data_IF_777803337282
#
_entry.id   IF_777803337282
#
_cell.length_a   1.000
_cell.length_b   1.000
_cell.length_c   1.000
_cell.angle_alpha   90.00
_cell.angle_beta   90.00
_cell.angle_gamma   90.00
#
_symmetry.space_group_name_H-M   'P 1'
#
loop_
_entity.id
_entity.type
_entity.pdbx_description
1 polymer ?
#
# COMPACT_ATOMS: atom_id res chain seq x y z
N UNK A 1 18.65 14.23 6.55
CA UNK A 1 17.36 12.95 5.71
C UNK A 1 16.20 13.66 5.50
N UNK A 2 16.12 13.29 3.93
CA UNK A 2 15.00 14.47 3.28
C UNK A 2 13.87 14.11 4.15
N UNK A 3 12.95 15.37 4.09
CA UNK A 3 11.99 15.43 4.74
C UNK A 3 10.59 14.42 4.22
N UNK A 4 10.21 13.35 4.50
CA UNK A 4 9.18 12.99 3.98
C UNK A 4 8.02 12.41 4.55
N UNK A 5 6.55 12.71 4.53
CA UNK A 5 6.16 12.40 4.90
C UNK A 5 4.64 11.55 4.11
N UNK A 6 3.75 10.74 5.58
CA UNK A 6 3.13 10.07 4.60
C UNK A 6 1.68 10.30 5.40
N UNK A 7 0.42 10.49 4.96
CA UNK A 7 -1.08 10.26 5.78
C UNK A 7 -1.96 9.41 5.41
N UNK A 8 -2.74 8.55 5.97
CA UNK A 8 -3.27 7.73 5.50
C UNK A 8 -4.87 9.00 5.92
N UNK A 9 -5.33 9.08 4.03
CA UNK A 9 -6.27 9.83 3.97
C UNK A 9 -8.12 9.54 4.01
N UNK A 10 -8.08 7.95 3.43
CA UNK A 10 -9.28 7.35 3.65
C UNK A 10 -8.79 5.91 3.52
N UNK A 11 -9.65 4.92 4.70
CA UNK A 11 -9.52 3.52 5.21
C UNK A 11 -11.04 2.96 4.73
N UNK A 12 -10.67 1.93 4.76
CA UNK A 12 -11.92 0.94 5.17
C UNK A 12 -12.69 1.52 6.28
N UNK A 13 -14.06 1.06 6.06
CA UNK A 13 -15.44 1.25 7.22
C UNK A 13 -15.73 -0.32 7.36
N UNK A 14 -16.67 -0.43 8.45
CA UNK A 14 -16.96 -1.49 9.10
C UNK A 14 -18.07 -2.12 7.74
N UNK A 15 -18.79 -1.03 6.94
CA UNK A 15 -19.51 -1.73 6.17
C UNK A 15 -18.75 -1.82 4.69
N UNK A 16 -17.70 -1.87 4.82
CA UNK A 16 -16.75 -2.09 3.88
C UNK A 16 -16.45 -3.43 4.15
N UNK A 17 -16.45 -3.82 5.56
CA UNK A 17 -16.00 -5.40 6.02
C UNK A 17 -17.26 -5.98 6.26
N UNK A 18 -18.20 -5.58 6.30
CA UNK A 18 -19.65 -6.40 5.49
C UNK A 18 -19.51 -6.56 4.21
N UNK A 19 -19.38 -5.79 3.62
CA UNK A 19 -19.38 -6.29 2.27
C UNK A 19 -17.92 -7.57 1.93
N UNK A 20 -17.05 -7.20 2.29
CA UNK A 20 -15.87 -8.62 2.26
C UNK A 20 -16.55 -9.40 2.76
N UNK A 21 -16.90 -9.84 3.83
CA UNK A 21 -17.23 -10.96 4.62
C UNK A 21 -18.49 -11.53 3.62
N UNK A 22 -19.96 -10.55 3.12
CA UNK A 22 -20.74 -11.03 2.10
C UNK A 22 -20.21 -12.01 1.06
N UNK A 23 -19.31 -11.20 0.55
CA UNK A 23 -18.48 -11.44 -0.88
C UNK A 23 -18.13 -12.84 -0.72
N UNK A 24 -17.24 -13.17 0.62
CA UNK A 24 -16.39 -14.26 0.78
C UNK A 24 -17.20 -15.33 0.84
N UNK A 25 -19.08 -15.24 1.82
CA UNK A 25 -19.71 -16.18 1.94
C UNK A 25 -20.14 -16.53 0.51
N UNK A 26 -20.68 -15.59 -0.14
CA UNK A 26 -21.69 -16.01 -1.88
C UNK A 26 -20.40 -16.57 -2.54
N UNK A 27 -19.46 -16.37 -2.29
CA UNK A 27 -18.77 -17.44 -3.30
C UNK A 27 -18.95 -19.32 -2.89
N UNK A 28 -19.07 -19.45 -1.74
CA UNK A 28 -19.54 -20.77 -0.83
C UNK A 28 -21.02 -20.80 -1.01
N UNK A 29 -21.87 -20.25 -1.19
CA UNK A 29 -23.33 -20.22 -1.59
C UNK A 29 -23.51 -20.50 0.16
N UNK A 30 -22.88 -19.55 0.92
CA UNK A 30 -23.91 -19.32 2.74
C UNK A 30 -24.34 -17.93 2.92
N UNK A 31 -25.14 -18.23 3.87
CA UNK A 31 -25.50 -16.56 4.08
C UNK A 31 -24.88 -16.38 5.39
N UNK A 32 -24.62 -14.89 4.88
CA UNK A 32 -24.02 -13.90 6.24
C UNK A 32 -25.01 -13.95 7.45
N UNK A 33 -24.89 -14.25 8.31
CA UNK A 33 -25.61 -14.40 9.80
C UNK A 33 -25.29 -13.38 10.55
N UNK A 34 -23.55 -13.41 10.76
CA UNK A 34 -23.04 -12.05 11.93
C UNK A 34 -21.78 -11.36 11.16
N UNK A 35 -21.50 -10.25 11.58
CA UNK A 35 -20.70 -9.39 11.38
C UNK A 35 -18.98 -10.06 11.58
N UNK A 36 -18.29 -9.51 10.75
CA UNK A 36 -16.88 -10.09 10.76
C UNK A 36 -16.01 -9.84 12.06
N UNK A 37 -15.60 -10.46 12.69
CA UNK A 37 -14.89 -10.73 14.27
C UNK A 37 -13.55 -10.37 13.35
N UNK A 38 -12.79 -9.79 14.58
CA UNK A 38 -10.79 -9.74 14.36
C UNK A 38 -10.44 -11.02 13.81
N UNK A 39 -10.66 -11.95 14.30
CA UNK A 39 -9.60 -13.24 13.86
C UNK A 39 -10.09 -13.90 12.07
N UNK A 40 -11.41 -13.25 12.51
CA UNK A 40 -12.02 -13.82 10.83
C UNK A 40 -11.51 -12.53 10.06
N UNK A 41 -11.45 -10.97 10.00
CA UNK A 41 -10.73 -10.53 9.32
C UNK A 41 -9.21 -10.50 9.08
N UNK A 42 -8.65 -11.23 10.21
CA UNK A 42 -6.83 -11.20 10.16
C UNK A 42 -6.75 -12.74 8.84
N UNK A 43 -8.01 -13.58 9.16
CA UNK A 43 -7.69 -14.92 8.53
C UNK A 43 -7.72 -14.70 7.15
N UNK A 44 -9.13 -14.05 6.69
CA UNK A 44 -8.72 -13.67 5.17
C UNK A 44 -7.89 -12.95 4.90
N UNK A 45 -7.49 -11.73 5.21
CA UNK A 45 -6.09 -11.21 4.70
C UNK A 45 -4.80 -12.31 4.97
N UNK A 46 -4.58 -12.48 5.75
CA UNK A 46 -3.76 -13.58 5.81
C UNK A 46 -3.98 -14.75 4.42
N UNK A 47 -4.89 -15.23 4.15
CA UNK A 47 -5.15 -16.28 3.16
C UNK A 47 -5.25 -15.49 1.71
N UNK A 48 -5.26 -14.33 1.66
CA UNK A 48 -5.26 -13.24 0.54
C UNK A 48 -6.31 -13.57 -0.13
N UNK A 49 -7.74 -14.26 0.24
CA UNK A 49 -8.49 -14.31 -0.53
C UNK A 49 -9.45 -12.83 -1.16
N UNK A 50 -9.61 -13.22 -2.53
CA UNK A 50 -10.36 -12.21 -3.68
C UNK A 50 -11.00 -10.91 -3.16
N UNK A 51 -12.22 -11.46 -1.98
CA UNK A 51 -12.99 -10.26 -1.04
C UNK A 51 -12.32 -9.06 -0.96
N UNK A 52 -10.79 -9.34 0.17
CA UNK A 52 -10.27 -7.85 0.73
C UNK A 52 -9.89 -6.77 -0.41
N UNK A 53 -10.02 -7.38 -1.72
CA UNK A 53 -9.99 -6.22 -2.84
C UNK A 53 -10.99 -5.03 -2.75
N UNK A 54 -12.16 -5.21 -1.96
CA UNK A 54 -13.11 -4.35 -1.33
C UNK A 54 -12.66 -3.28 -0.98
N UNK A 55 -12.06 -3.56 0.25
CA UNK A 55 -10.91 -2.75 1.35
C UNK A 55 -9.88 -1.63 0.12
N UNK A 56 -10.26 -0.47 0.90
CA UNK A 56 -9.40 0.77 -0.49
C UNK A 56 -8.82 1.55 0.90
N UNK A 57 -7.95 1.78 0.37
CA UNK A 57 -6.86 2.78 1.55
C UNK A 57 -6.23 4.20 0.25
N UNK A 58 -6.10 5.30 0.96
CA UNK A 58 -5.36 6.46 0.11
C UNK A 58 -4.83 6.68 0.99
N UNK A 59 -3.38 7.26 0.56
CA UNK A 59 -2.28 7.91 0.97
C UNK A 59 -1.99 9.42 0.67
N UNK A 60 -1.66 10.12 1.41
CA UNK A 60 -1.14 11.37 0.54
C UNK A 60 0.42 11.06 1.40
N UNK A 61 1.66 11.78 0.08
CA UNK A 61 2.56 11.57 0.65
C UNK A 61 3.28 12.95 0.32
N UNK A 62 4.14 13.39 1.15
CA UNK A 62 5.30 14.12 0.40
C UNK A 62 6.69 13.34 0.17
N UNK A 63 7.19 12.99 -0.77
CA UNK A 63 8.46 12.20 -1.21
C UNK A 63 9.41 12.46 -2.39
N UNK A 64 10.59 12.15 -2.00
CA UNK A 64 11.45 12.36 -3.44
C UNK A 64 11.26 11.61 -4.54
N UNK A 65 11.02 12.08 -5.92
CA UNK A 65 10.48 12.70 -7.20
C UNK A 65 10.76 10.93 -7.37
N UNK A 66 12.25 10.37 -7.43
CA UNK A 66 12.64 9.11 -7.77
C UNK A 66 11.78 7.79 -7.11
N UNK A 67 11.49 7.95 -5.73
CA UNK A 67 10.51 7.26 -4.82
C UNK A 67 9.36 6.97 -5.58
N UNK A 68 8.28 8.04 -6.49
CA UNK A 68 7.40 7.87 -6.92
C UNK A 68 7.53 7.52 -8.40
N UNK A 69 8.69 7.63 -8.89
CA UNK A 69 8.95 5.93 -9.93
C UNK A 69 8.79 4.56 -9.54
N UNK A 70 9.55 4.29 -8.52
CA UNK A 70 9.17 3.26 -7.55
C UNK A 70 7.80 2.23 -7.26
N UNK A 71 7.30 3.45 -7.19
CA UNK A 71 5.86 3.03 -6.47
C UNK A 71 4.62 3.32 -8.59
N UNK A 72 5.21 3.90 -9.16
CA UNK A 72 4.06 3.73 -10.38
C UNK A 72 4.34 2.56 -10.89
N UNK A 73 5.20 1.94 -10.69
CA UNK A 73 5.32 0.59 -11.08
C UNK A 73 4.29 -0.67 -10.85
N UNK A 74 3.84 -0.56 -9.79
CA UNK A 74 2.72 -1.55 -9.26
C UNK A 74 1.34 -0.69 -10.18
N UNK A 75 0.77 -1.80 -11.16
CA UNK A 75 -0.12 -1.64 -12.10
C UNK A 75 -1.18 -1.32 -11.16
N UNK A 76 -1.35 -1.41 -10.15
CA UNK A 76 -2.95 -1.84 -9.51
C UNK A 76 -3.23 -0.54 -8.57
N UNK A 77 -2.34 0.41 -8.79
CA UNK A 77 -1.75 1.37 -7.90
C UNK A 77 -2.57 2.89 -8.87
N UNK A 78 -3.20 3.76 -8.35
CA UNK A 78 -3.56 4.72 -8.45
C UNK A 78 -3.22 5.88 -8.16
N UNK A 79 -2.20 6.75 -8.73
CA UNK A 79 -1.12 7.66 -8.53
C UNK A 79 -1.92 9.17 -9.08
N UNK A 80 -2.03 10.05 -8.03
CA UNK A 80 -2.62 11.26 -8.34
C UNK A 80 -1.15 12.40 -7.83
N UNK A 81 -0.74 12.92 -8.84
CA UNK A 81 0.70 13.79 -8.78
C UNK A 81 -0.06 14.83 -8.59
N UNK A 82 0.89 15.89 -7.99
CA UNK A 82 0.90 17.44 -8.02
C UNK A 82 1.24 17.34 -8.99
N UNK A 83 1.02 18.87 -10.08
CA UNK A 83 1.34 19.20 -11.40
C UNK A 83 2.51 19.65 -10.97
N UNK A 84 3.87 19.54 -12.11
CA UNK A 84 4.99 19.91 -12.05
C UNK A 84 5.07 20.83 -13.07
N UNK A 85 3.47 21.07 -13.60
CA UNK A 85 3.69 22.56 -14.80
C UNK A 85 3.31 23.65 -14.43
N UNK A 86 4.50 24.40 -14.43
CA UNK A 86 4.62 25.82 -14.09
C UNK A 86 4.16 26.86 -14.55
N UNK A 87 3.55 26.56 -16.34
CA UNK A 87 1.96 27.62 -16.55
C UNK A 87 0.85 27.76 -15.82
N UNK A 88 0.57 26.26 -14.91
CA UNK A 88 -0.65 26.27 -13.99
C UNK A 88 -0.20 27.23 -12.94
N UNK A 89 0.80 27.73 -11.87
CA UNK A 89 1.32 27.79 -11.19
C UNK A 89 1.30 29.28 -11.14
N UNK A 90 1.31 29.99 -12.32
CA UNK A 90 1.93 31.61 -12.88
C UNK A 90 3.22 31.71 -12.62
N UNK A 91 4.37 30.47 -12.35
CA UNK A 91 5.53 30.52 -12.45
C UNK A 91 6.18 30.07 -13.65
N UNK A 92 7.76 30.30 -13.68
CA UNK A 92 8.34 30.33 -15.33
C UNK A 92 8.18 29.07 -15.71
N UNK A 93 8.69 28.72 -17.07
CA UNK A 93 7.95 27.96 -18.54
C UNK A 93 9.16 26.31 -17.88
N UNK A 94 8.55 25.50 -17.72
CA UNK A 94 9.27 24.25 -17.05
C UNK A 94 10.15 23.76 -18.14
N UNK A 95 10.01 23.70 -18.97
CA UNK A 95 11.06 23.11 -20.25
C UNK A 95 12.75 22.97 -20.15
N UNK A 96 12.65 24.57 -19.24
CA UNK A 96 14.15 25.06 -19.18
C UNK A 96 14.42 24.71 -17.55
N UNK A 97 13.12 24.31 -16.46
CA UNK A 97 13.25 23.55 -15.00
C UNK A 97 13.89 22.64 -14.63
N UNK A 98 14.75 22.60 -14.46
CA UNK A 98 15.30 21.13 -13.18
C UNK A 98 13.81 20.35 -12.63
N UNK A 99 13.51 19.21 -12.53
CA UNK A 99 12.27 18.42 -11.91
C UNK A 99 12.65 18.98 -10.12
N UNK A 100 11.40 19.00 -9.91
CA UNK A 100 11.54 19.38 -8.01
C UNK A 100 11.68 17.98 -7.81
N UNK A 101 12.76 18.14 -6.47
CA UNK A 101 13.57 16.93 -5.87
C UNK A 101 12.73 15.93 -5.38
N UNK A 102 11.63 16.63 -4.59
CA UNK A 102 10.39 16.23 -3.87
C UNK A 102 9.09 16.39 -4.46
N UNK A 103 7.79 16.13 -4.48
CA UNK A 103 6.63 15.91 -4.98
C UNK A 103 5.98 15.62 -3.95
N UNK A 104 4.59 16.47 -4.02
CA UNK A 104 3.56 15.34 -3.34
C UNK A 104 2.32 14.70 -4.33
N UNK A 105 2.59 13.75 -3.57
CA UNK A 105 1.25 12.67 -4.33
C UNK A 105 0.76 11.49 -3.79
N UNK A 106 -0.66 11.35 -4.28
CA UNK A 106 -1.73 10.49 -3.34
C UNK A 106 -1.61 9.33 -4.21
N UNK A 107 -1.48 8.31 -3.65
CA UNK A 107 -2.14 6.77 -4.48
C UNK A 107 -2.94 5.86 -3.87
N UNK A 108 -3.78 5.67 -4.69
CA UNK A 108 -5.42 4.85 -4.30
C UNK A 108 -4.45 3.16 -4.04
N UNK A 109 -4.90 2.60 -3.41
CA UNK A 109 -4.41 0.92 -3.35
C UNK A 109 -5.74 -0.04 -2.36
N UNK A 110 -5.79 -0.80 -2.98
CA UNK A 110 -6.54 -2.12 -2.62
C UNK A 110 -5.71 -3.02 -1.43
N UNK A 111 -6.42 -3.48 -0.05
CA UNK A 111 -5.96 -4.19 0.50
C UNK A 111 -4.92 -5.51 -0.55
N UNK A 112 -5.56 -6.29 -1.00
CA UNK A 112 -4.29 -6.99 -1.58
C UNK A 112 -3.52 -6.78 -2.18
N UNK A 113 -3.39 -5.43 -2.79
CA UNK A 113 -1.89 -4.64 -3.85
C UNK A 113 -1.30 -3.92 -2.32
N UNK A 114 -1.83 -3.43 -1.36
CA UNK A 114 -0.98 -3.03 -0.32
C UNK A 114 -0.01 -4.22 0.28
N UNK A 115 -0.75 -5.36 0.54
CA UNK A 115 0.22 -6.85 1.27
C UNK A 115 1.10 -7.53 -0.56
N UNK A 116 0.71 -7.00 -1.68
CA UNK A 116 1.87 -7.18 -2.61
C UNK A 116 2.88 -6.37 -2.60
N UNK A 117 2.96 -5.16 -2.44
CA UNK A 117 3.71 -4.04 -2.45
C UNK A 117 4.61 -3.71 -1.38
N UNK A 118 3.75 -4.46 -0.13
CA UNK A 118 4.75 -4.47 1.15
C UNK A 118 5.62 -5.35 0.80
N UNK A 119 4.87 -6.60 0.26
CA UNK A 119 6.04 -7.95 0.35
C UNK A 119 7.28 -7.50 -0.67
N UNK A 120 7.02 -6.65 -1.58
CA UNK A 120 8.33 -6.77 -2.49
C UNK A 120 8.99 -5.39 -2.02
N UNK A 121 8.86 -4.52 -1.57
CA UNK A 121 8.69 -3.03 -0.83
C UNK A 121 9.43 -3.02 0.26
N UNK A 122 9.11 -4.12 1.29
CA UNK A 122 9.86 -4.19 2.34
C UNK A 122 11.10 -4.94 2.96
N UNK A 123 11.42 -5.78 1.36
CA UNK A 123 12.06 -6.38 1.04
C UNK A 123 14.08 -5.41 1.26
N UNK A 124 14.73 -6.46 2.30
CA UNK A 124 16.02 -5.51 2.06
C UNK A 124 16.95 -5.30 0.92
N UNK A 125 16.66 -5.89 -0.45
CA UNK A 125 16.85 -5.50 -1.18
C UNK A 125 16.27 -4.12 -2.04
N UNK A 126 14.80 -3.85 -1.87
CA UNK A 126 14.37 -2.37 -2.18
C UNK A 126 15.52 -1.45 -2.03
N UNK A 127 15.26 0.03 -2.65
CA UNK A 127 15.58 1.16 -2.59
C UNK A 127 15.33 1.31 -0.82
N UNK A 128 16.55 1.72 -0.04
CA UNK A 128 15.85 1.66 1.24
C UNK A 128 14.89 3.39 1.87
N UNK A 129 15.15 4.27 0.98
CA UNK A 129 13.55 5.23 1.61
C UNK A 129 12.98 4.79 0.67
N UNK A 130 12.44 4.07 -0.13
CA UNK A 130 10.43 3.34 -0.57
C UNK A 130 10.80 2.98 0.07
N UNK A 131 11.40 1.78 0.69
CA UNK A 131 10.90 1.13 2.12
C UNK A 131 10.98 1.53 2.99
N UNK A 132 11.33 2.60 3.55
CA UNK A 132 10.75 3.25 4.78
C UNK A 132 9.50 4.79 4.08
N UNK A 133 9.03 5.01 3.44
CA UNK A 133 7.80 4.91 2.68
C UNK A 133 6.56 4.57 2.88
N UNK A 134 6.84 3.01 2.35
CA UNK A 134 6.04 2.01 2.43
C UNK A 134 5.90 1.27 3.99
N UNK A 135 7.19 1.23 4.82
CA UNK A 135 6.81 0.85 6.11
C UNK A 135 5.88 1.91 6.63
N UNK A 136 5.94 2.80 6.56
CA UNK A 136 5.40 4.50 7.08
C UNK A 136 4.17 4.19 6.78
N UNK A 137 3.69 3.90 5.80
CA UNK A 137 1.94 3.33 5.04
C UNK A 137 1.39 2.14 5.69
N UNK A 138 2.03 0.98 5.50
CA UNK A 138 2.17 -0.55 6.78
C UNK A 138 1.82 0.30 8.47
N UNK A 139 2.77 1.09 8.68
CA UNK A 139 2.25 1.18 10.33
C UNK A 139 1.34 1.77 10.53
N UNK A 140 0.60 3.09 9.56
CA UNK A 140 -0.55 4.01 9.53
C UNK A 140 -2.01 2.66 9.24
N UNK A 141 -1.53 1.80 8.93
CA UNK A 141 -2.54 0.93 8.61
C UNK A 141 -2.72 0.22 9.94
N UNK A 142 -1.28 -0.71 9.86
CA UNK A 142 -1.58 -1.55 11.52
C UNK A 142 -2.00 -0.95 12.79
N UNK A 143 -1.62 0.63 12.74
CA UNK A 143 -2.01 1.17 14.08
C UNK A 143 -4.05 1.56 14.01
N UNK A 144 -4.36 1.56 12.88
CA UNK A 144 -5.53 1.56 12.58
C UNK A 144 -6.76 0.52 12.58
N UNK A 145 -5.88 -0.61 12.09
CA UNK A 145 -6.67 -1.50 12.19
C UNK A 145 -5.45 -3.04 12.13
N UNK A 146 -5.62 -3.30 13.22
CA UNK A 146 -5.01 -4.25 14.19
C UNK A 146 -4.55 -5.37 13.39
N UNK A 147 -5.69 -5.98 12.93
CA UNK A 147 -6.03 -7.58 12.05
C UNK A 147 -5.09 -7.45 10.70
N UNK A 148 -4.29 -6.48 10.61
CA UNK A 148 -2.88 -6.47 9.41
C UNK A 148 -1.79 -6.41 10.15
N UNK A 149 -1.71 -6.64 11.64
CA UNK A 149 -0.76 -6.73 12.62
C UNK A 149 0.16 -8.07 12.15
N UNK A 150 1.27 -8.31 11.49
CA UNK A 150 2.41 -9.09 10.88
C UNK A 150 1.83 -9.72 10.07
N UNK A 151 1.22 -8.99 8.92
CA UNK A 151 0.48 -9.30 7.19
C UNK A 151 1.43 -8.89 6.36
N UNK A 152 2.34 -7.67 7.15
CA UNK A 152 3.45 -6.76 5.64
C UNK A 152 4.67 -6.91 6.36
N UNK A 153 5.34 -7.14 4.76
CA UNK A 153 6.62 -7.72 5.24
C UNK A 153 7.35 -8.73 3.73
N UNK A 154 8.40 -9.21 3.92
CA UNK A 154 8.54 -9.65 2.25
C UNK A 154 8.31 -11.46 2.57
N UNK A 155 7.91 -11.89 1.98
CA UNK A 155 7.90 -13.22 1.61
C UNK A 155 9.08 -14.34 2.73
N UNK A 156 9.67 -14.03 3.21
CA UNK A 156 10.91 -14.58 4.03
C UNK A 156 10.70 -14.42 5.56
N UNK A 157 9.95 -13.26 5.77
CA UNK A 157 9.43 -12.86 7.54
C UNK A 157 8.34 -13.47 7.18
N UNK A 158 7.34 -13.39 6.43
CA UNK A 158 5.89 -14.00 6.37
C UNK A 158 5.64 -15.17 6.83
N UNK A 159 5.74 -15.88 5.42
CA UNK A 159 6.14 -17.45 5.36
C UNK A 159 7.49 -18.42 5.59
N UNK A 160 8.69 -17.75 5.87
CA UNK A 160 10.11 -18.11 6.59
C UNK A 160 10.58 -18.41 4.91
N UNK A 161 10.30 -18.39 3.87
CA UNK A 161 11.03 -18.55 2.91
C UNK A 161 10.55 -17.68 1.72
N UNK A 162 11.72 -17.41 1.12
CA UNK A 162 12.27 -16.34 0.00
C UNK A 162 11.91 -17.23 -1.60
N UNK A 163 11.28 -16.31 -2.07
CA UNK A 163 10.50 -16.37 -3.42
C UNK A 163 11.10 -15.53 -4.37
N UNK A 164 12.21 -15.08 -4.21
CA UNK A 164 12.89 -13.89 -4.70
C UNK A 164 14.17 -14.95 -5.98
N UNK A 165 13.97 -14.27 -7.48
CA UNK A 165 15.21 -15.13 -8.15
C UNK A 165 16.15 -14.96 -8.07
N UNK A 166 17.10 -14.27 -6.86
CA UNK A 166 17.74 -13.64 -6.51
C UNK A 166 18.13 -13.72 -5.50
N UNK A 167 18.04 -14.54 -3.95
CA UNK A 167 18.10 -14.62 -2.57
C UNK A 167 18.92 -13.55 -2.69
N UNK A 168 18.67 -13.10 -1.14
CA UNK A 168 19.95 -12.80 -0.79
C UNK A 168 20.14 -13.68 0.73
N UNK A 169 21.70 -13.05 0.59
CA UNK A 169 22.46 -14.37 1.20
C UNK A 169 22.14 -15.10 3.04
N UNK A 170 21.05 -13.82 3.42
CA UNK A 170 20.57 -14.39 5.00
C UNK A 170 19.21 -15.19 4.86
N UNK A 171 18.84 -15.56 3.81
CA UNK A 171 17.74 -15.69 3.56
C UNK A 171 17.57 -17.71 3.25
#
# INVERSE_FOLDING_TARGET
MDDFSVKLIKSPTEEDWDLVKYLALLTANKKMINKPTFEWKHKILRARHSPIRELKFVFEMQIPYYVSVHLCRHVHLHSYFCTQRNDRQDKYDRRTAPPDPSLTMAFSVLAAELLTIASKRLCSKADEFTQEVIYRCCELVEEKYPEFKGLFGPPCVIYGKCFEMYPCKEG
#
